data_IF_306911133232
#
_entry.id   IF_306911133232
#
_cell.length_a   1.000
_cell.length_b   1.000
_cell.length_c   1.000
_cell.angle_alpha   90.00
_cell.angle_beta   90.00
_cell.angle_gamma   90.00
#
_symmetry.space_group_name_H-M   'P 1'
#
loop_
_entity.id
_entity.type
_entity.pdbx_description
1 polymer ?
#
# COMPACT_ATOMS: atom_id res chain seq x y z
N UNK A 1 21.02 -56.22 40.29
CA UNK A 1 21.75 -55.98 38.63
C UNK A 1 21.08 -54.31 38.33
N UNK A 2 21.60 -53.52 38.76
CA UNK A 2 21.38 -51.76 38.06
C UNK A 2 21.70 -51.84 36.57
N UNK A 3 20.74 -51.68 35.99
CA UNK A 3 20.55 -51.44 34.27
C UNK A 3 21.72 -49.96 34.50
N UNK A 4 23.43 -49.59 34.33
CA UNK A 4 23.93 -48.15 34.08
C UNK A 4 22.55 -47.55 32.71
N UNK A 5 22.20 -46.57 32.90
CA UNK A 5 21.72 -45.81 32.25
C UNK A 5 22.77 -45.11 31.56
N UNK A 6 23.01 -45.77 29.97
CA UNK A 6 23.84 -45.33 29.25
C UNK A 6 23.59 -43.82 28.94
N UNK A 7 24.36 -42.32 29.61
CA UNK A 7 23.74 -41.46 28.97
C UNK A 7 24.76 -41.21 27.59
N UNK A 8 23.88 -40.53 26.75
CA UNK A 8 24.38 -40.17 25.38
C UNK A 8 25.92 -39.54 25.34
N UNK A 9 26.58 -40.18 24.39
CA UNK A 9 27.83 -39.53 24.34
C UNK A 9 27.69 -38.08 23.65
N UNK A 10 28.93 -37.43 24.25
CA UNK A 10 29.26 -35.51 23.96
C UNK A 10 28.96 -35.12 23.37
N UNK A 11 28.53 -35.49 22.03
CA UNK A 11 27.90 -35.22 21.00
C UNK A 11 26.13 -34.65 20.40
N UNK A 12 25.43 -34.99 21.83
CA UNK A 12 24.51 -34.51 21.50
C UNK A 12 23.96 -32.59 21.89
N UNK A 13 24.39 -32.07 23.13
CA UNK A 13 24.58 -30.82 23.25
C UNK A 13 24.96 -29.90 21.63
N UNK A 14 26.77 -30.23 21.36
CA UNK A 14 27.00 -29.77 20.47
C UNK A 14 25.64 -29.58 19.27
N UNK A 15 25.91 -30.87 18.63
CA UNK A 15 24.44 -31.14 17.94
C UNK A 15 23.10 -29.95 17.64
N UNK A 16 22.95 -29.76 19.35
CA UNK A 16 21.38 -28.86 19.90
C UNK A 16 21.79 -27.59 19.72
N UNK A 17 23.70 -27.12 20.13
CA UNK A 17 23.67 -25.73 20.12
C UNK A 17 23.70 -25.31 18.42
N UNK A 18 24.16 -26.53 17.19
CA UNK A 18 24.42 -26.14 15.90
C UNK A 18 23.03 -25.94 15.18
N UNK A 19 22.07 -26.68 15.51
CA UNK A 19 20.76 -26.47 15.12
C UNK A 19 19.73 -25.37 15.43
N UNK A 20 20.04 -24.80 16.89
CA UNK A 20 19.74 -23.78 17.51
C UNK A 20 20.70 -22.46 16.74
N UNK A 21 21.38 -22.55 16.02
CA UNK A 21 22.66 -21.51 15.73
C UNK A 21 21.35 -21.59 14.29
N UNK A 22 21.85 -22.23 13.89
CA UNK A 22 21.30 -22.77 12.19
C UNK A 22 19.88 -22.10 11.73
N UNK A 23 19.26 -22.52 12.95
CA UNK A 23 17.61 -22.01 12.99
C UNK A 23 17.28 -20.33 13.03
N UNK A 24 18.56 -20.23 14.15
CA UNK A 24 18.34 -18.61 14.47
C UNK A 24 18.99 -17.86 13.18
N UNK A 25 19.85 -17.94 12.69
CA UNK A 25 20.46 -17.89 11.50
C UNK A 25 19.42 -17.75 10.09
N UNK A 26 18.56 -18.41 10.14
CA UNK A 26 17.69 -18.79 9.01
C UNK A 26 16.79 -18.01 9.34
N UNK A 27 16.24 -18.09 10.51
CA UNK A 27 15.18 -16.78 10.83
C UNK A 27 15.51 -15.81 10.85
N UNK A 28 16.24 -15.13 11.10
CA UNK A 28 16.78 -14.01 10.30
C UNK A 28 16.94 -13.58 9.26
N UNK A 29 17.75 -14.18 8.11
CA UNK A 29 17.77 -14.31 6.87
C UNK A 29 16.31 -14.37 6.56
N UNK A 30 14.94 -15.30 6.89
CA UNK A 30 13.90 -14.58 6.64
C UNK A 30 13.40 -13.51 6.65
N UNK A 31 13.84 -13.40 8.12
CA UNK A 31 12.95 -12.03 8.47
C UNK A 31 13.55 -10.72 7.88
N UNK A 32 14.77 -10.58 7.42
CA UNK A 32 15.50 -9.85 6.93
C UNK A 32 15.14 -9.25 5.41
N UNK A 33 14.67 -10.80 4.57
CA UNK A 33 14.09 -10.73 3.43
C UNK A 33 13.06 -9.46 3.00
N UNK A 34 11.78 -10.71 4.32
CA UNK A 34 10.62 -10.36 4.33
C UNK A 34 10.41 -8.62 4.46
N UNK A 35 11.39 -8.12 5.24
CA UNK A 35 11.54 -6.52 5.59
C UNK A 35 11.68 -6.21 4.56
N UNK A 36 12.95 -6.06 3.82
CA UNK A 36 13.20 -5.47 2.64
C UNK A 36 12.15 -5.65 1.30
N UNK A 37 11.83 -6.94 0.88
CA UNK A 37 10.49 -6.79 0.10
C UNK A 37 8.92 -6.00 0.89
N UNK A 38 9.00 -5.76 1.83
CA UNK A 38 8.07 -5.28 2.67
C UNK A 38 8.34 -3.47 1.95
N UNK A 39 10.04 -3.05 2.26
CA UNK A 39 10.17 -2.01 2.59
C UNK A 39 10.03 -1.19 0.73
N UNK A 40 10.61 -2.53 0.08
CA UNK A 40 10.58 -2.39 -1.67
C UNK A 40 9.02 -1.79 -1.98
N UNK A 41 8.06 -2.78 -1.72
CA UNK A 41 6.64 -2.74 -2.12
C UNK A 41 5.77 -1.48 -1.43
N UNK A 42 5.87 -0.96 -0.35
CA UNK A 42 5.90 0.21 0.34
C UNK A 42 6.16 1.23 -0.75
N UNK A 43 7.82 1.77 -0.90
CA UNK A 43 8.60 2.92 -1.52
C UNK A 43 8.09 2.77 -2.96
N UNK A 44 7.50 1.73 -3.67
CA UNK A 44 7.17 1.41 -4.73
C UNK A 44 5.68 2.38 -5.24
N UNK A 45 4.85 1.89 -3.99
CA UNK A 45 3.37 2.10 -4.23
C UNK A 45 3.35 3.70 -3.75
N UNK A 46 4.20 4.10 -2.84
CA UNK A 46 4.65 5.77 -2.42
C UNK A 46 4.84 6.37 -3.59
N UNK A 47 6.33 6.17 -4.30
CA UNK A 47 6.13 6.64 -5.65
C UNK A 47 4.88 6.58 -6.91
N UNK A 48 4.36 5.50 -6.71
CA UNK A 48 2.95 5.52 -7.90
C UNK A 48 2.16 6.59 -7.59
N UNK A 49 1.62 6.75 -5.98
CA UNK A 49 0.64 7.91 -5.18
C UNK A 49 1.41 9.35 -6.09
N UNK A 50 2.88 9.48 -5.66
CA UNK A 50 3.20 10.48 -5.44
C UNK A 50 3.48 10.87 -7.21
N UNK A 51 3.88 10.17 -8.29
CA UNK A 51 3.38 10.34 -9.65
C UNK A 51 2.39 10.60 -9.98
N UNK A 52 1.05 9.96 -9.32
CA UNK A 52 -0.45 10.56 -9.66
C UNK A 52 -0.52 11.78 -8.89
N UNK A 53 -0.20 12.10 -8.18
CA UNK A 53 -0.44 13.34 -7.65
C UNK A 53 0.27 14.84 -8.55
N UNK A 54 1.52 14.23 -8.49
CA UNK A 54 2.53 15.16 -9.45
C UNK A 54 1.86 15.89 -10.75
N UNK A 55 1.01 14.70 -11.50
CA UNK A 55 0.40 14.69 -12.55
C UNK A 55 -0.49 15.76 -12.08
N UNK A 56 -1.87 15.00 -11.46
CA UNK A 56 -2.67 16.28 -10.74
C UNK A 56 -2.05 17.73 -10.51
N UNK A 57 -1.13 18.07 -9.85
CA UNK A 57 -0.36 19.05 -9.47
C UNK A 57 0.12 19.93 -10.83
N UNK A 58 0.49 19.20 -11.60
CA UNK A 58 0.65 20.24 -12.93
C UNK A 58 -0.17 20.91 -13.59
N UNK A 59 -1.87 20.42 -13.34
CA UNK A 59 -3.19 20.65 -13.75
C UNK A 59 -3.38 21.90 -13.11
N UNK A 60 -3.53 21.59 -12.08
CA UNK A 60 -4.36 22.17 -10.70
C UNK A 60 -3.63 23.19 -9.90
N UNK A 61 -4.73 24.39 -10.35
CA UNK A 61 -3.72 25.73 -9.76
C UNK A 61 -3.61 25.67 -8.73
N UNK A 62 -4.72 24.91 -7.50
CA UNK A 62 -5.39 25.20 -6.35
C UNK A 62 -3.79 24.17 -5.75
N UNK A 63 -3.31 23.76 -6.23
CA UNK A 63 -2.25 23.08 -5.54
C UNK A 63 -1.26 23.91 -4.90
N UNK A 64 -1.19 25.02 -5.53
CA UNK A 64 0.14 25.85 -4.91
C UNK A 64 -0.07 25.73 -3.20
N UNK A 65 -1.10 25.79 -2.86
CA UNK A 65 -1.56 25.83 -1.37
C UNK A 65 -0.37 24.97 -0.82
N UNK A 66 -0.87 23.77 -1.52
CA UNK A 66 -0.86 22.48 -0.69
C UNK A 66 1.27 22.20 -0.84
N UNK A 67 1.50 22.99 -2.11
CA UNK A 67 3.56 23.04 -2.16
C UNK A 67 3.92 24.25 -1.65
N UNK A 68 3.47 24.82 -0.66
CA UNK A 68 3.86 26.61 -0.23
C UNK A 68 5.33 25.90 0.19
N UNK A 69 5.88 25.03 0.75
CA UNK A 69 7.62 24.59 0.71
C UNK A 69 8.12 23.60 -0.13
N UNK A 70 7.62 23.54 -1.36
CA UNK A 70 8.36 22.98 -2.69
C UNK A 70 9.61 23.90 -3.03
N UNK A 71 10.22 22.88 -3.56
CA UNK A 71 11.31 23.79 -4.43
C UNK A 71 10.81 25.05 -5.42
N UNK A 72 12.15 26.08 -5.58
CA UNK A 72 11.33 27.34 -6.83
C UNK A 72 11.54 26.36 -7.98
N UNK A 73 11.93 25.08 -8.30
CA UNK A 73 11.91 24.61 -9.77
C UNK A 73 10.64 23.73 -10.22
N UNK A 74 9.97 22.96 -8.53
CA UNK A 74 9.09 22.33 -8.73
C UNK A 74 7.59 23.55 -8.80
N UNK A 75 7.54 24.66 -7.86
CA UNK A 75 6.70 25.39 -7.89
C UNK A 75 6.46 26.53 -9.27
N UNK A 76 7.42 26.26 -10.18
CA UNK A 76 7.50 26.60 -11.73
C UNK A 76 6.32 25.74 -12.46
N UNK A 77 6.58 24.75 -12.10
CA UNK A 77 5.70 23.47 -13.16
C UNK A 77 4.42 23.22 -12.63
N UNK A 78 3.81 23.71 -11.43
CA UNK A 78 2.21 23.36 -10.59
C UNK A 78 1.31 24.23 -11.43
N UNK A 79 0.19 24.29 -12.71
CA UNK A 79 -0.68 24.78 -12.72
C UNK A 79 -0.31 25.09 -14.55
N UNK A 80 1.21 24.89 -14.63
CA UNK A 80 1.19 25.49 -16.21
C UNK A 80 0.82 24.57 -17.24
N UNK A 81 -0.41 23.39 -16.97
CA UNK A 81 -0.64 22.80 -18.16
C UNK A 81 -1.45 23.05 -17.84
N UNK A 82 -2.39 24.17 -19.31
CA UNK A 82 -4.01 24.34 -19.27
C UNK A 82 -4.41 23.05 -20.38
N UNK A 83 -5.24 22.24 -19.66
CA UNK A 83 -6.04 21.56 -20.45
C UNK A 83 -7.16 21.87 -21.16
N UNK A 84 -7.58 23.43 -21.25
CA UNK A 84 -8.17 24.06 -22.60
C UNK A 84 -6.83 24.02 -23.97
N UNK A 85 -5.94 23.41 -23.90
CA UNK A 85 -5.76 23.10 -25.36
C UNK A 85 -5.75 21.60 -25.58
N UNK A 86 -6.22 21.25 -26.57
CA UNK A 86 -6.24 19.99 -27.44
C UNK A 86 -5.03 19.15 -26.66
N UNK A 87 -3.50 19.48 -27.19
CA UNK A 87 -2.54 18.89 -27.38
C UNK A 87 -2.01 18.93 -25.99
N UNK A 88 -2.32 19.66 -24.75
CA UNK A 88 -2.23 19.67 -23.51
C UNK A 88 -2.51 18.36 -23.07
N UNK A 89 -4.37 18.10 -23.32
CA UNK A 89 -5.25 17.04 -22.77
C UNK A 89 -4.28 15.59 -23.60
N UNK A 90 -3.96 15.62 -24.66
CA UNK A 90 -3.01 14.25 -25.08
C UNK A 90 -1.55 13.89 -24.62
N UNK A 91 -1.14 15.26 -24.33
CA UNK A 91 0.01 14.81 -23.05
C UNK A 91 -0.28 14.17 -22.13
N UNK A 92 -1.58 14.85 -21.22
CA UNK A 92 -0.95 14.77 -20.09
C UNK A 92 -1.88 13.17 -19.88
N UNK A 93 -2.90 12.84 -20.84
CA UNK A 93 -3.78 11.45 -20.93
C UNK A 93 -2.38 10.40 -20.96
N UNK A 94 -1.46 10.62 -22.23
CA UNK A 94 -0.02 9.75 -22.32
C UNK A 94 0.46 9.77 -21.31
N UNK A 95 1.19 10.75 -20.06
CA UNK A 95 1.46 10.58 -19.18
C UNK A 95 0.97 9.74 -17.92
N UNK A 96 -0.63 9.85 -18.23
CA UNK A 96 -1.48 9.26 -17.34
C UNK A 96 -1.35 7.58 -17.33
N UNK A 97 -1.32 6.90 -18.64
CA UNK A 97 -1.14 6.02 -19.54
C UNK A 97 0.30 5.31 -18.71
N UNK A 98 1.44 5.90 -19.41
CA UNK A 98 3.00 5.65 -18.76
C UNK A 98 3.15 5.44 -17.32
N UNK A 99 2.61 6.00 -16.25
CA UNK A 99 2.52 5.73 -15.30
C UNK A 99 1.55 4.39 -15.10
N UNK A 100 0.54 4.30 -15.54
CA UNK A 100 -0.44 2.68 -15.51
C UNK A 100 0.05 2.05 -15.97
N UNK A 101 1.08 1.56 -17.22
CA UNK A 101 1.68 0.96 -17.80
C UNK A 101 3.04 0.36 -17.07
N UNK A 102 3.59 1.64 -16.85
CA UNK A 102 4.65 1.32 -15.42
C UNK A 102 4.57 0.37 -14.15
N UNK A 103 3.13 0.38 -14.00
CA UNK A 103 2.96 0.21 -12.39
C UNK A 103 2.43 -1.15 -12.87
N UNK A 104 1.46 -1.44 -14.02
CA UNK A 104 1.40 -2.96 -14.29
C UNK A 104 2.51 -3.81 -13.59
N UNK A 105 2.93 -4.68 -14.16
CA UNK A 105 4.29 -5.00 -13.88
C UNK A 105 5.02 -5.09 -12.16
N UNK A 106 4.50 -4.24 -11.64
CA UNK A 106 5.18 -3.87 -10.33
C UNK A 106 3.42 -4.23 -9.60
N UNK A 107 2.58 -3.88 -10.21
CA UNK A 107 1.43 -4.27 -9.44
C UNK A 107 0.91 -5.78 -9.09
N UNK A 108 1.67 -6.70 -10.16
CA UNK A 108 2.29 -8.08 -9.78
C UNK A 108 2.85 -8.54 -8.97
N UNK A 109 3.61 -8.22 -8.52
CA UNK A 109 5.26 -7.81 -8.07
C UNK A 109 4.24 -7.10 -6.29
N UNK A 110 3.47 -6.58 -6.35
CA UNK A 110 2.85 -5.97 -5.26
C UNK A 110 2.18 -6.74 -4.80
N UNK A 111 1.19 -7.32 -5.36
CA UNK A 111 0.37 -8.48 -4.78
C UNK A 111 0.92 -9.65 -4.48
N UNK A 112 1.73 -10.33 -5.17
CA UNK A 112 2.80 -11.36 -4.58
C UNK A 112 3.09 -11.20 -2.87
N UNK A 113 4.31 -9.72 -3.27
CA UNK A 113 4.13 -9.98 -1.80
C UNK A 113 3.29 -9.34 -0.61
N UNK A 114 2.61 -8.81 -0.52
CA UNK A 114 0.90 -8.59 -0.20
C UNK A 114 0.58 -10.00 0.55
N UNK A 115 0.91 -10.99 -0.57
CA UNK A 115 -0.01 -12.29 -0.53
C UNK A 115 0.87 -12.96 0.77
N UNK A 116 2.25 -12.79 0.17
CA UNK A 116 3.34 -13.32 0.82
C UNK A 116 3.15 -12.74 2.39
N UNK A 117 2.83 -11.32 2.50
CA UNK A 117 2.75 -11.05 3.87
C UNK A 117 1.77 -11.43 4.92
N UNK A 118 0.84 -11.62 3.86
CA UNK A 118 -0.57 -12.21 4.63
C UNK A 118 -0.53 -13.44 5.20
N UNK A 119 -0.29 -14.23 4.01
CA UNK A 119 0.41 -15.83 4.62
C UNK A 119 1.08 -15.77 5.92
N UNK A 120 2.33 -15.00 5.81
CA UNK A 120 3.36 -15.24 7.04
C UNK A 120 2.04 -14.51 8.26
N UNK A 121 1.62 -13.65 7.86
CA UNK A 121 0.95 -13.17 9.27
C UNK A 121 -0.34 -14.38 9.65
N UNK A 122 -0.83 -14.76 8.70
CA UNK A 122 -1.92 -15.70 9.33
C UNK A 122 -1.23 -17.44 10.14
N UNK A 123 0.56 -17.45 9.63
CA UNK A 123 1.15 -18.61 10.05
C UNK A 123 1.28 -18.07 11.48
N UNK A 124 1.93 -16.49 11.77
CA UNK A 124 2.33 -16.57 13.19
C UNK A 124 1.24 -16.40 13.79
N UNK A 125 -0.33 -15.70 13.21
CA UNK A 125 -1.09 -15.72 14.13
C UNK A 125 -1.67 -17.37 14.36
N UNK A 126 -2.03 -18.44 13.59
CA UNK A 126 -1.64 -19.81 13.58
C UNK A 126 -0.89 -20.43 14.96
N UNK A 127 0.46 -20.15 14.77
CA UNK A 127 1.68 -20.29 15.71
C UNK A 127 1.55 -20.14 17.31
N UNK A 128 0.58 -18.74 17.05
CA UNK A 128 0.49 -18.07 18.36
C UNK A 128 -0.58 -18.79 18.97
N UNK A 129 -2.04 -18.87 18.12
CA UNK A 129 -2.97 -19.72 18.59
C UNK A 129 -2.62 -21.27 19.04
N UNK A 130 -1.86 -22.08 18.41
CA UNK A 130 -1.62 -23.47 18.27
C UNK A 130 -0.86 -23.13 20.25
N UNK A 131 0.25 -21.89 20.20
CA UNK A 131 0.88 -22.15 21.55
C UNK A 131 0.09 -22.00 23.12
N UNK A 132 -1.03 -21.19 21.97
CA UNK A 132 -1.94 -20.93 23.37
C UNK A 132 -3.17 -22.17 23.76
N UNK A 133 -3.39 -22.95 23.04
CA UNK A 133 -4.19 -23.97 23.14
C UNK A 133 -3.38 -25.03 23.66
N UNK A 134 -1.92 -25.37 23.67
CA UNK A 134 -0.82 -26.73 23.46
C UNK A 134 -0.48 -26.13 25.16
N UNK A 135 -0.75 -25.29 25.63
CA UNK A 135 -1.13 -25.06 27.05
C UNK A 135 0.40 -25.68 27.77
N UNK A 136 1.24 -25.66 27.11
CA UNK A 136 3.03 -25.81 27.32
C UNK A 136 3.99 -25.55 26.50
N UNK A 137 5.17 -24.87 27.08
CA UNK A 137 6.44 -24.64 26.61
C UNK A 137 5.87 -23.49 25.50
N UNK A 138 5.86 -22.67 26.06
CA UNK A 138 5.72 -21.05 25.33
C UNK A 138 7.43 -20.37 26.08
N UNK A 139 8.62 -20.33 25.92
CA UNK A 139 9.22 -19.04 26.50
C UNK A 139 8.60 -18.23 26.11
N UNK A 140 8.37 -17.18 27.58
CA UNK A 140 7.85 -15.61 27.03
C UNK A 140 8.47 -14.97 26.14
N UNK A 141 9.86 -15.16 26.13
CA UNK A 141 10.51 -14.51 24.66
C UNK A 141 10.13 -15.56 23.11
N UNK A 142 9.34 -16.38 23.27
CA UNK A 142 8.84 -16.51 21.53
C UNK A 142 7.47 -15.61 21.57
N UNK A 143 6.85 -15.59 22.30
CA UNK A 143 5.64 -14.89 22.42
C UNK A 143 5.96 -13.20 22.15
N UNK A 144 6.26 -12.99 22.66
CA UNK A 144 7.14 -11.53 22.99
C UNK A 144 7.64 -11.56 21.55
N UNK A 145 8.50 -12.07 20.56
CA UNK A 145 9.11 -11.24 19.56
C UNK A 145 7.78 -11.73 18.06
N UNK A 146 7.33 -13.08 18.67
CA UNK A 146 6.05 -13.72 17.85
C UNK A 146 5.05 -12.11 17.41
N UNK A 147 4.84 -11.52 18.89
CA UNK A 147 3.83 -10.28 18.69
C UNK A 147 4.50 -8.93 17.91
N UNK A 148 5.88 -9.20 18.12
CA UNK A 148 6.22 -8.10 17.73
C UNK A 148 6.41 -7.98 16.18
N UNK A 149 6.84 -9.35 15.52
CA UNK A 149 7.13 -9.21 13.97
C UNK A 149 5.62 -9.29 13.76
N UNK A 150 4.48 -9.58 14.55
CA UNK A 150 2.94 -9.70 13.92
C UNK A 150 2.15 -8.54 13.84
N UNK A 151 2.53 -7.67 14.74
CA UNK A 151 2.41 -5.89 15.01
C UNK A 151 3.05 -5.35 13.73
N UNK A 152 4.26 -5.39 13.42
CA UNK A 152 5.24 -4.53 12.71
C UNK A 152 4.44 -5.00 11.08
N UNK A 153 4.09 -6.67 10.98
CA UNK A 153 3.71 -6.96 9.78
C UNK A 153 2.27 -6.02 9.60
N UNK A 154 1.56 -6.10 10.28
CA UNK A 154 0.45 -5.71 10.14
C UNK A 154 0.62 -4.15 9.95
N UNK A 155 1.30 -3.02 11.06
CA UNK A 155 1.21 -1.95 10.18
C UNK A 155 2.08 -1.54 9.12
N UNK A 156 2.58 -2.39 8.34
CA UNK A 156 3.14 -2.61 7.12
C UNK A 156 2.02 -2.31 6.44
N UNK A 157 1.66 -3.45 6.38
CA UNK A 157 0.14 -3.51 5.70
C UNK A 157 -0.92 -2.52 5.88
N UNK A 158 -0.96 -2.13 6.79
CA UNK A 158 -1.81 -0.72 7.04
C UNK A 158 -1.25 0.34 5.81
N UNK A 159 -0.28 0.28 6.28
CA UNK A 159 0.71 1.80 5.64
C UNK A 159 0.58 1.82 3.92
N UNK A 160 1.00 0.39 3.32
CA UNK A 160 0.51 -0.12 1.90
C UNK A 160 -0.82 0.44 1.67
N UNK A 161 -1.91 -0.36 2.29
CA UNK A 161 -2.94 -0.08 2.08
C UNK A 161 -3.79 1.41 2.35
N UNK A 162 -3.04 1.74 3.03
CA UNK A 162 -3.42 3.71 3.10
C UNK A 162 -3.03 4.31 2.11
N UNK A 163 -2.37 3.61 1.73
CA UNK A 163 -1.35 4.52 0.23
C UNK A 163 -1.99 4.07 -1.13
N UNK A 164 -2.32 2.70 -1.17
CA UNK A 164 -2.82 2.30 -2.20
C UNK A 164 -4.74 3.06 -2.28
N UNK A 165 -4.74 3.36 -1.45
CA UNK A 165 -6.19 4.46 -1.25
C UNK A 165 -6.46 5.41 -1.96
N UNK A 166 -4.90 6.00 -1.20
CA UNK A 166 -4.63 7.60 -1.73
C UNK A 166 -4.39 7.70 -3.22
N UNK A 167 -3.30 6.53 -3.79
CA UNK A 167 -3.51 6.90 -5.11
C UNK A 167 -4.69 6.29 -5.71
N UNK A 168 -5.17 5.72 -5.53
CA UNK A 168 -7.11 5.25 -6.15
C UNK A 168 -7.87 6.37 -6.39
N UNK A 169 -7.79 7.22 -4.85
CA UNK A 169 -8.62 8.78 -4.77
C UNK A 169 -7.69 9.70 -5.68
N UNK A 170 -6.80 9.67 -6.03
CA UNK A 170 -5.92 10.58 -6.71
C UNK A 170 -6.33 10.86 -8.11
N UNK A 171 -6.38 9.41 -8.83
CA UNK A 171 -7.17 9.09 -9.68
C UNK A 171 -8.72 9.44 -10.13
N UNK A 172 -9.76 9.25 -9.19
CA UNK A 172 -10.89 9.90 -9.03
C UNK A 172 -11.06 11.59 -9.17
N UNK A 173 -9.54 12.31 -8.02
CA UNK A 173 -9.74 13.97 -7.88
C UNK A 173 -9.45 14.14 -9.62
N UNK A 174 -8.87 13.78 -10.40
CA UNK A 174 -8.04 14.08 -11.77
C UNK A 174 -9.42 13.97 -12.74
N UNK A 175 -10.44 13.13 -12.36
CA UNK A 175 -11.89 12.66 -13.28
C UNK A 175 -12.60 14.09 -13.08
N UNK A 176 -12.48 14.31 -11.78
CA UNK A 176 -12.83 16.19 -11.26
C UNK A 176 -12.84 17.01 -11.89
N UNK A 177 -11.08 17.12 -11.83
CA UNK A 177 -10.33 18.20 -12.58
C UNK A 177 -11.10 18.20 -14.21
N UNK A 178 -10.74 17.49 -14.90
CA UNK A 178 -11.62 17.02 -16.25
C UNK A 178 -12.72 17.54 -16.61
N UNK A 179 -13.93 17.23 -15.59
CA UNK A 179 -14.88 17.44 -15.43
C UNK A 179 -15.22 18.59 -15.64
N UNK A 180 -14.58 19.63 -14.42
CA UNK A 180 -14.40 21.28 -13.86
C UNK A 180 -13.43 21.46 -15.25
N UNK A 181 -12.58 21.53 -15.82
CA UNK A 181 -12.33 21.85 -17.09
C UNK A 181 -13.00 21.99 -18.27
N UNK A 182 -14.13 20.78 -18.66
CA UNK A 182 -14.63 21.10 -19.81
C UNK A 182 -15.81 21.73 -19.78
N UNK A 183 -16.34 21.73 -18.19
CA UNK A 183 -17.60 22.55 -18.05
C UNK A 183 -17.26 24.20 -18.08
N UNK A 184 -15.86 24.60 -17.62
CA UNK A 184 -15.59 26.09 -17.89
C UNK A 184 -15.26 26.50 -19.20
N UNK A 185 -15.06 25.43 -19.88
CA UNK A 185 -14.93 25.52 -21.70
C UNK A 185 -16.34 25.54 -22.26
N UNK A 186 -16.94 24.98 -21.82
CA UNK A 186 -18.27 25.26 -22.44
C UNK A 186 -18.84 26.38 -21.92
N UNK A 187 -18.84 26.88 -20.88
CA UNK A 187 -19.19 28.39 -19.92
C UNK A 187 -18.67 29.66 -21.17
N UNK A 188 -17.27 29.67 -21.06
CA UNK A 188 -16.57 30.32 -22.09
C UNK A 188 -17.07 30.41 -23.70
N UNK A 189 -17.37 29.19 -23.78
CA UNK A 189 -18.09 29.17 -25.77
C UNK A 189 -19.49 29.81 -25.63
N UNK A 190 -20.16 29.47 -24.62
CA UNK A 190 -21.67 30.23 -24.56
C UNK A 190 -21.62 31.83 -24.01
N UNK A 191 -20.39 32.32 -23.75
CA UNK A 191 -20.40 33.98 -23.47
C UNK A 191 -19.19 34.53 -24.65
N UNK A 192 -18.96 33.87 -25.34
CA UNK A 192 -18.37 34.49 -26.78
C UNK A 192 -19.23 34.41 -27.78
N UNK A 193 -18.80 35.39 -28.24
CA UNK A 193 -19.53 35.92 -29.62
C UNK A 193 -19.57 34.85 -30.78
N UNK A 194 -20.57 34.72 -31.69
CA UNK A 194 -20.69 33.47 -32.58
C UNK A 194 -20.14 33.78 -33.64
N UNK A 195 -19.39 35.14 -34.10
CA UNK A 195 -18.17 35.44 -35.14
C UNK A 195 -16.59 34.65 -34.79
N UNK A 196 -16.28 34.61 -33.99
CA UNK A 196 -15.06 33.49 -33.91
C UNK A 196 -15.37 31.79 -33.68
N UNK A 197 -15.07 31.62 -34.88
CA UNK A 197 -15.68 30.41 -35.30
C UNK A 197 -14.57 29.24 -35.08
N UNK A 198 -12.93 29.99 -35.08
CA UNK A 198 -12.54 28.78 -34.64
C UNK A 198 -11.88 28.73 -33.05
N UNK A 199 -12.18 29.84 -32.07
CA UNK A 199 -12.14 29.28 -31.17
C UNK A 199 -13.59 28.25 -30.63
N UNK A 200 -14.46 28.14 -31.00
CA UNK A 200 -15.60 28.11 -31.22
C UNK A 200 -15.19 25.91 -31.39
N UNK A 201 -14.92 25.93 -32.50
CA UNK A 201 -14.24 25.01 -32.95
C UNK A 201 -13.05 23.86 -32.24
N UNK A 202 -12.17 24.77 -31.78
CA UNK A 202 -11.21 24.57 -31.00
C UNK A 202 -11.75 23.80 -29.62
N UNK A 203 -12.74 24.81 -28.84
CA UNK A 203 -13.04 24.37 -27.91
C UNK A 203 -14.13 22.97 -27.84
N UNK A 204 -15.03 22.60 -28.79
CA UNK A 204 -15.12 22.11 -29.26
C UNK A 204 -14.69 20.50 -29.29
N UNK A 205 -13.70 20.57 -30.22
CA UNK A 205 -12.52 19.32 -30.08
C UNK A 205 -11.96 19.15 -28.68
N UNK A 206 -11.38 20.18 -28.23
CA UNK A 206 -10.87 20.04 -26.58
C UNK A 206 -12.12 19.28 -25.48
N UNK A 207 -13.03 20.16 -26.02
CA UNK A 207 -14.46 19.08 -25.04
C UNK A 207 -14.55 17.84 -25.18
N UNK A 208 -14.45 16.88 -26.38
CA UNK A 208 -13.95 15.97 -27.03
C UNK A 208 -12.87 15.05 -26.57
N UNK A 209 -11.78 15.66 -26.70
CA UNK A 209 -10.50 15.40 -26.19
C UNK A 209 -10.64 14.99 -24.80
N UNK A 210 -11.44 16.04 -23.66
CA UNK A 210 -12.08 15.71 -22.12
C UNK A 210 -12.87 14.90 -22.15
N UNK A 211 -13.61 14.33 -22.80
CA UNK A 211 -14.85 13.17 -23.07
C UNK A 211 -13.95 11.98 -22.93
N UNK A 212 -12.92 12.01 -23.86
CA UNK A 212 -12.56 10.69 -24.13
C UNK A 212 -11.14 10.57 -23.35
N UNK A 213 -10.39 11.72 -22.14
CA UNK A 213 -9.51 11.31 -21.20
C UNK A 213 -10.64 11.27 -19.65
N UNK A 214 -11.48 11.51 -19.61
CA UNK A 214 -12.46 11.32 -18.24
C UNK A 214 -13.26 9.42 -18.47
N UNK A 215 -13.54 9.49 -20.06
CA UNK A 215 -14.10 7.94 -20.32
C UNK A 215 -12.88 6.56 -19.82
N UNK A 216 -11.46 7.23 -20.14
CA UNK A 216 -10.41 6.62 -20.02
C UNK A 216 -9.61 6.61 -18.30
N UNK A 217 -10.04 7.62 -18.18
CA UNK A 217 -9.87 7.82 -16.53
C UNK A 217 -10.79 6.81 -15.75
N UNK A 218 -12.15 7.00 -16.13
CA UNK A 218 -13.24 6.41 -15.37
C UNK A 218 -12.59 4.55 -15.69
N UNK A 219 -12.38 4.14 -16.83
CA UNK A 219 -11.95 2.63 -17.23
C UNK A 219 -11.16 2.30 -16.08
N UNK A 220 -10.38 3.06 -16.29
CA UNK A 220 -8.74 2.95 -14.98
C UNK A 220 -8.99 3.00 -13.88
N UNK A 221 -9.79 4.00 -13.23
CA UNK A 221 -10.64 3.31 -11.48
C UNK A 221 -11.54 2.91 -11.33
N UNK A 222 -12.18 1.87 -12.61
CA UNK A 222 -13.63 0.67 -12.37
C UNK A 222 -12.49 -0.30 -13.06
N UNK A 223 -12.09 -0.16 -13.82
CA UNK A 223 -10.80 -1.99 -14.29
C UNK A 223 -9.42 -2.36 -13.37
N UNK A 224 -9.07 -1.57 -13.39
CA UNK A 224 -7.52 -1.24 -12.84
C UNK A 224 -7.29 -0.47 -11.81
N UNK A 225 -7.92 -0.63 -10.71
CA UNK A 225 -7.86 0.33 -9.14
C UNK A 225 -6.93 -0.59 -8.92
N UNK A 226 -5.92 0.06 -7.65
CA UNK A 226 -5.23 -0.56 -6.95
C UNK A 226 -5.85 -1.89 -5.93
N UNK A 227 -5.78 -2.95 -6.21
CA UNK A 227 -6.38 -4.02 -5.41
C UNK A 227 -5.63 -4.50 -4.15
N UNK A 228 -5.99 -4.96 -2.70
CA UNK A 228 -5.35 -5.37 -2.41
C UNK A 228 -6.28 -7.23 -2.33
N UNK A 229 -5.69 -8.00 -2.61
CA UNK A 229 -6.34 -9.55 -2.16
C UNK A 229 -7.20 -9.76 -3.44
N UNK A 230 -7.05 -9.63 -4.38
CA UNK A 230 -8.39 -9.15 -5.55
C UNK A 230 -9.75 -7.91 -5.32
N UNK A 231 -9.92 -7.54 -3.98
CA UNK A 231 -10.63 -6.04 -3.79
C UNK A 231 -9.78 -4.84 -4.07
N UNK A 232 -10.57 -4.19 -4.40
CA UNK A 232 -10.19 -2.59 -4.74
C UNK A 232 -9.84 -2.12 -3.08
N UNK A 233 -8.55 -1.45 -3.07
CA UNK A 233 -8.58 -1.07 -1.99
C UNK A 233 -9.09 0.23 -1.20
N UNK A 234 -10.05 -0.10 -0.10
CA UNK A 234 -11.16 0.70 0.17
C UNK A 234 -11.12 1.54 1.71
N UNK A 235 -11.71 2.15 2.39
CA UNK A 235 -11.21 2.40 3.33
C UNK A 235 -11.77 1.82 4.44
N UNK A 236 -12.80 0.83 4.14
CA UNK A 236 -13.32 -0.22 5.00
C UNK A 236 -12.67 -1.17 4.99
N UNK A 237 -11.98 -1.95 3.96
CA UNK A 237 -10.89 -2.59 3.98
C UNK A 237 -9.53 -2.26 4.82
N UNK A 238 -9.27 -1.28 5.31
CA UNK A 238 -8.37 -0.57 5.87
C UNK A 238 -8.99 -0.57 7.54
N UNK A 239 -10.11 -0.44 7.66
CA UNK A 239 -10.65 -0.49 8.87
C UNK A 239 -11.19 -1.71 9.66
N UNK A 240 -11.23 -2.83 8.40
CA UNK A 240 -11.58 -4.44 8.48
C UNK A 240 -10.18 -4.86 8.84
N UNK A 241 -9.21 -4.31 8.62
CA UNK A 241 -7.98 -5.23 8.66
C UNK A 241 -7.26 -4.36 9.98
N UNK A 242 -7.25 -3.26 10.45
CA UNK A 242 -7.25 -2.54 11.61
C UNK A 242 -7.95 -3.09 12.82
N UNK A 243 -9.21 -3.27 12.61
CA UNK A 243 -10.12 -3.64 13.61
C UNK A 243 -9.56 -5.77 14.19
N UNK A 244 -9.71 -6.02 13.20
CA UNK A 244 -8.92 -7.42 13.20
C UNK A 244 -7.28 -7.51 13.93
N UNK A 245 -6.48 -6.47 13.45
CA UNK A 245 -5.39 -6.85 14.42
C UNK A 245 -5.65 -6.14 15.88
N UNK A 246 -6.50 -5.14 15.88
CA UNK A 246 -6.80 -4.54 17.44
C UNK A 246 -7.19 -5.83 18.17
N UNK A 247 -8.16 -6.65 17.98
CA UNK A 247 -8.66 -7.82 18.81
C UNK A 247 -8.11 -8.85 18.33
N UNK A 248 -7.24 -9.07 17.67
CA UNK A 248 -6.00 -10.13 17.92
C UNK A 248 -4.70 -9.67 18.94
N UNK A 249 -4.69 -8.34 18.81
CA UNK A 249 -3.63 -7.89 19.88
C UNK A 249 -3.91 -8.34 21.64
N UNK A 250 -5.74 -7.68 21.20
CA UNK A 250 -6.50 -7.30 22.61
C UNK A 250 -6.62 -8.70 23.27
N UNK A 251 -6.97 -9.88 22.14
CA UNK A 251 -6.35 -11.21 22.83
C UNK A 251 -5.71 -11.60 23.28
N UNK A 252 -4.49 -11.53 22.31
CA UNK A 252 -3.08 -12.11 23.10
C UNK A 252 -3.04 -11.38 24.38
N UNK A 253 -2.96 -9.88 24.32
CA UNK A 253 -2.41 -9.08 26.40
C UNK A 253 -3.29 -9.51 26.99
N UNK A 254 -4.95 -9.98 26.93
CA UNK A 254 -5.79 -10.11 27.66
C UNK A 254 -5.31 -11.77 28.02
N UNK A 255 -5.08 -12.88 27.37
CA UNK A 255 -4.36 -14.16 27.61
C UNK A 255 -3.30 -13.92 28.42
N UNK A 256 -1.73 -13.69 27.92
CA UNK A 256 -0.89 -13.18 28.59
C UNK A 256 -1.10 -12.21 29.79
N UNK A 257 -1.60 -11.65 30.25
CA UNK A 257 -1.91 -11.22 31.61
C UNK A 257 -2.56 -12.00 32.41
N UNK A 258 -3.76 -12.80 31.68
CA UNK A 258 -4.15 -13.71 32.64
C UNK A 258 -3.08 -15.08 32.66
N UNK A 259 -2.46 -15.46 32.17
CA UNK A 259 -1.63 -16.79 32.31
C UNK A 259 -0.33 -15.95 33.75
N UNK A 260 0.40 -14.78 33.35
CA UNK A 260 1.07 -13.91 34.04
C UNK A 260 0.24 -14.02 35.58
N UNK A 261 -0.70 -13.34 35.76
CA UNK A 261 -1.53 -13.66 36.91
C UNK A 261 -1.70 -15.54 37.62
N UNK A 262 -1.86 -16.40 36.58
CA UNK A 262 -1.53 -17.68 37.02
C UNK A 262 -0.28 -18.10 37.86
N UNK A 263 0.57 -17.38 37.51
CA UNK A 263 2.04 -17.71 37.98
C UNK A 263 2.63 -19.02 37.04
N UNK A 264 1.99 -19.23 35.71
CA UNK A 264 2.23 -19.95 34.48
C UNK A 264 3.39 -19.72 33.57
N UNK A 265 3.30 -18.61 33.54
CA UNK A 265 4.19 -17.43 32.71
C UNK A 265 5.88 -16.93 33.04
N UNK A 266 6.75 -17.28 33.44
CA UNK A 266 7.75 -16.44 33.97
C UNK A 266 8.51 -15.81 32.71
N UNK A 267 8.79 -14.32 33.05
CA UNK A 267 9.55 -13.35 32.25
C UNK A 267 10.81 -13.62 32.33
#
# INVERSE_FOLDING_TARGET
MRLSRDEPPFGSGAAEIYTAVVVMVLNLLLLSTAFNFLAVGFNDMRRRRDAYRFVGDLVARESLTRHANASPEFARLIGRIDLGEPRNVGLWLNVHRAINVFGLDFLHRLLAIVIISLIFAILLILVIAFQLIAGGFVSGHGVVLTSVVSFLTTAHLLSITSLAISANREVGEHILVVLRTKMALQQRAVDMDPIDREFIQRTAVTAGLLDTAKESLTALELYEPIRILGVRATSAIYSSILSGAVAITGLSSAYIIDRYRQGKIDF
#
